data_IF_230617236400
#
_entry.id   IF_230617236400
#
_cell.length_a   1.000
_cell.length_b   1.000
_cell.length_c   1.000
_cell.angle_alpha   90.00
_cell.angle_beta   90.00
_cell.angle_gamma   90.00
#
_symmetry.space_group_name_H-M   'P 1'
#
loop_
_entity.id
_entity.type
_entity.pdbx_description
1 polymer ?
#
# COMPACT_ATOMS: atom_id res chain seq x y z
N UNK A 1 15.08 -8.66 -48.11
CA UNK A 1 14.72 -8.33 -47.09
C UNK A 1 14.79 -9.27 -45.90
N UNK A 2 15.97 -9.33 -44.87
CA UNK A 2 16.15 -9.87 -43.67
C UNK A 2 16.31 -9.00 -42.87
N UNK A 3 15.30 -9.10 -41.93
CA UNK A 3 15.03 -7.86 -40.97
C UNK A 3 16.26 -8.71 -40.21
N UNK A 4 17.33 -7.68 -39.37
CA UNK A 4 18.36 -7.98 -38.84
C UNK A 4 17.86 -7.76 -37.44
N UNK A 5 17.34 -9.00 -36.79
CA UNK A 5 16.91 -9.29 -35.43
C UNK A 5 18.57 -9.47 -35.08
N UNK A 6 19.35 -8.24 -34.49
CA UNK A 6 20.52 -8.48 -34.17
C UNK A 6 20.59 -9.13 -32.44
N UNK A 7 20.86 -10.66 -32.31
CA UNK A 7 21.12 -11.03 -31.27
C UNK A 7 21.61 -9.87 -30.03
N UNK A 8 20.77 -9.86 -28.76
CA UNK A 8 21.87 -9.26 -27.67
C UNK A 8 23.18 -9.40 -27.25
N UNK A 9 23.83 -8.60 -27.36
CA UNK A 9 25.48 -8.70 -27.22
C UNK A 9 25.34 -8.59 -25.72
N UNK A 10 26.28 -9.37 -24.58
CA UNK A 10 26.11 -9.16 -23.06
C UNK A 10 26.70 -7.77 -23.20
N UNK A 11 25.96 -7.09 -23.48
CA UNK A 11 26.68 -5.47 -22.71
C UNK A 11 25.57 -4.55 -22.86
N UNK A 12 24.21 -5.07 -22.86
CA UNK A 12 23.20 -4.53 -22.41
C UNK A 12 22.63 -3.22 -20.77
N UNK A 13 22.30 -2.45 -20.93
CA UNK A 13 22.23 -1.70 -19.62
C UNK A 13 21.49 -2.66 -18.18
N UNK A 14 22.30 -3.58 -17.73
CA UNK A 14 21.78 -4.47 -16.72
C UNK A 14 23.01 -4.51 -15.37
N UNK A 15 24.05 -3.21 -15.96
CA UNK A 15 24.43 -2.84 -14.83
C UNK A 15 23.37 -1.79 -13.64
N UNK A 16 22.55 -0.89 -14.11
CA UNK A 16 21.61 -0.19 -13.16
C UNK A 16 20.88 -0.66 -12.74
N UNK A 17 20.25 -2.38 -12.86
CA UNK A 17 18.97 -2.98 -12.91
C UNK A 17 18.97 -3.02 -11.05
N UNK A 18 19.61 -3.13 -10.34
CA UNK A 18 19.52 -2.92 -8.57
C UNK A 18 19.08 -1.76 -8.09
N UNK A 19 19.95 -0.91 -8.74
CA UNK A 19 19.60 0.47 -7.84
C UNK A 19 18.58 1.27 -8.81
N UNK A 20 18.06 0.70 -9.90
CA UNK A 20 16.63 1.31 -10.40
C UNK A 20 15.59 0.03 -10.29
N UNK A 21 15.67 -1.32 -9.74
CA UNK A 21 14.76 -2.07 -8.59
C UNK A 21 14.59 -1.22 -7.61
N UNK A 22 15.58 -0.98 -6.33
CA UNK A 22 15.34 0.11 -5.29
C UNK A 22 14.38 1.04 -5.52
N UNK A 23 14.70 2.10 -6.34
CA UNK A 23 14.47 3.07 -6.77
C UNK A 23 12.65 2.76 -7.16
N UNK A 24 12.12 2.31 -8.01
CA UNK A 24 10.93 1.44 -8.01
C UNK A 24 10.11 1.10 -7.00
N UNK A 25 10.55 0.40 -6.14
CA UNK A 25 10.11 -0.18 -4.73
C UNK A 25 10.06 0.62 -3.56
N UNK A 26 10.88 1.85 -3.54
CA UNK A 26 10.92 3.32 -2.64
C UNK A 26 9.43 4.14 -3.61
N UNK A 27 9.81 4.75 -4.57
CA UNK A 27 8.37 4.85 -5.61
C UNK A 27 7.16 4.72 -5.44
N UNK A 28 7.30 3.00 -5.21
CA UNK A 28 5.90 2.39 -4.82
C UNK A 28 5.55 2.45 -3.61
N UNK A 29 6.18 2.63 -2.65
CA UNK A 29 5.72 2.30 -1.07
C UNK A 29 5.27 3.72 -1.10
N UNK A 30 6.02 4.90 -1.61
CA UNK A 30 5.43 6.10 -1.33
C UNK A 30 4.26 6.39 -2.48
N UNK A 31 4.28 6.12 -2.97
CA UNK A 31 2.53 6.13 -3.46
C UNK A 31 1.42 4.99 -2.88
N UNK A 32 1.88 4.09 -2.64
CA UNK A 32 1.28 3.75 -1.59
C UNK A 32 0.80 4.37 -0.41
N UNK A 33 1.46 4.77 -0.06
CA UNK A 33 1.33 6.04 1.18
C UNK A 33 0.69 6.89 0.98
N UNK A 34 1.01 7.72 0.07
CA UNK A 34 0.43 8.77 -0.88
C UNK A 34 -1.55 8.19 -1.10
N UNK A 35 -1.95 7.52 -1.33
CA UNK A 35 -3.29 7.07 -1.74
C UNK A 35 -4.11 6.57 -0.38
N UNK A 36 -2.71 5.54 0.99
CA UNK A 36 -3.67 5.96 2.43
C UNK A 36 -3.75 7.01 2.79
N UNK A 37 -3.14 8.26 2.99
CA UNK A 37 -3.35 9.20 3.63
C UNK A 37 -4.29 9.95 2.93
N UNK A 38 -4.74 10.04 1.49
CA UNK A 38 -5.74 10.30 0.63
C UNK A 38 -7.26 9.95 1.22
N UNK A 39 -7.35 8.55 1.44
CA UNK A 39 -8.18 7.40 1.93
C UNK A 39 -8.41 7.92 2.96
N UNK A 40 -7.72 7.80 3.96
CA UNK A 40 -7.41 8.11 5.47
C UNK A 40 -8.88 10.00 5.47
N UNK A 41 -8.03 10.64 4.78
CA UNK A 41 -8.05 12.15 4.77
C UNK A 41 -9.93 12.20 3.91
N UNK A 42 -10.12 11.62 3.06
CA UNK A 42 -11.68 11.46 2.70
C UNK A 42 -12.27 10.89 3.78
N UNK A 43 -12.12 9.53 4.13
CA UNK A 43 -13.01 9.08 5.38
C UNK A 43 -13.26 10.07 6.85
N UNK A 44 -12.30 10.50 7.14
CA UNK A 44 -11.70 11.11 8.37
C UNK A 44 -12.45 12.42 8.48
N UNK A 45 -12.48 12.87 7.23
CA UNK A 45 -13.10 14.28 6.73
C UNK A 45 -14.77 13.98 7.11
N UNK A 46 -15.30 13.00 6.13
CA UNK A 46 -16.42 12.66 6.17
C UNK A 46 -17.39 12.23 7.84
N UNK A 47 -16.61 11.52 8.26
CA UNK A 47 -17.11 11.41 10.01
C UNK A 47 -16.77 12.47 10.76
N UNK A 48 -15.65 13.21 10.43
CA UNK A 48 -15.59 14.55 11.41
C UNK A 48 -15.58 15.48 11.52
N UNK A 49 -16.27 15.77 10.19
CA UNK A 49 -15.77 17.41 9.68
C UNK A 49 -17.50 17.62 9.03
N UNK A 50 -18.64 18.42 9.96
CA UNK A 50 -19.86 18.50 9.64
C UNK A 50 -20.23 19.87 8.94
N UNK A 51 -19.33 20.89 9.10
CA UNK A 51 -19.37 22.26 9.11
C UNK A 51 -18.35 22.79 8.47
N UNK A 52 -17.73 22.98 7.08
CA UNK A 52 -16.22 23.38 6.70
C UNK A 52 -16.53 25.36 7.30
N UNK A 53 -15.70 25.63 8.05
CA UNK A 53 -15.00 26.76 8.74
C UNK A 53 -14.23 27.17 8.24
N UNK A 54 -13.43 28.43 8.83
CA UNK A 54 -11.72 28.61 8.16
C UNK A 54 -10.91 28.03 8.93
N UNK A 55 -11.32 27.93 10.23
CA UNK A 55 -10.32 26.91 10.99
C UNK A 55 -11.00 25.52 11.68
N UNK A 56 -10.58 24.04 11.78
CA UNK A 56 -11.07 23.23 11.79
C UNK A 56 -11.45 23.29 14.27
N UNK A 57 -12.60 23.75 14.25
CA UNK A 57 -13.04 24.00 16.08
C UNK A 57 -12.44 22.44 16.75
N UNK A 58 -11.76 22.58 17.93
CA UNK A 58 -11.24 21.76 18.97
C UNK A 58 -11.90 20.58 18.80
N UNK A 59 -13.45 20.17 18.56
CA UNK A 59 -13.72 18.86 18.49
C UNK A 59 -13.70 18.29 17.46
N UNK A 60 -13.65 18.97 15.77
CA UNK A 60 -13.08 17.67 14.62
C UNK A 60 -11.73 17.46 14.66
N UNK A 61 -10.83 18.63 15.59
CA UNK A 61 -9.24 18.58 15.40
C UNK A 61 -9.37 17.10 16.35
N UNK A 62 -9.98 16.89 17.39
CA UNK A 62 -10.05 15.23 18.36
C UNK A 62 -10.16 14.74 17.90
N UNK A 63 -11.52 14.47 17.08
CA UNK A 63 -12.10 13.52 15.92
C UNK A 63 -11.62 12.91 15.02
N UNK A 64 -10.61 13.91 14.20
CA UNK A 64 -9.51 13.62 13.40
C UNK A 64 -8.37 12.71 13.92
N UNK A 65 -8.00 12.97 14.75
CA UNK A 65 -6.79 12.73 15.64
C UNK A 65 -7.34 10.55 16.01
N UNK A 66 -8.21 10.71 16.86
CA UNK A 66 -8.89 9.55 16.86
C UNK A 66 -9.17 8.58 15.78
N UNK A 67 -9.95 9.12 14.32
CA UNK A 67 -10.37 8.62 13.53
C UNK A 67 -9.10 8.25 12.49
N UNK A 68 -8.06 8.48 12.68
CA UNK A 68 -6.39 7.97 12.10
C UNK A 68 -6.02 7.14 12.92
N UNK A 69 -6.05 7.24 14.14
CA UNK A 69 -5.55 6.14 15.04
C UNK A 69 -6.53 5.05 15.23
N UNK A 70 -7.42 4.75 15.21
CA UNK A 70 -8.68 4.08 15.62
C UNK A 70 -8.67 3.19 13.78
N UNK A 71 -8.29 3.93 13.02
CA UNK A 71 -8.24 3.19 11.58
C UNK A 71 -7.08 2.21 11.40
N UNK A 72 -5.77 3.36 11.69
CA UNK A 72 -4.70 2.05 11.81
C UNK A 72 -4.83 0.80 13.08
N UNK A 73 -5.59 1.16 14.11
CA UNK A 73 -4.94 -0.05 14.88
C UNK A 73 -6.43 -1.14 14.76
N UNK A 74 -7.09 -0.65 14.29
CA UNK A 74 -8.10 -1.50 13.36
C UNK A 74 -7.56 -2.51 12.68
N UNK A 75 -7.21 -1.49 11.45
CA UNK A 75 -6.64 -2.22 10.20
C UNK A 75 -5.41 -3.53 10.79
N UNK A 76 -4.55 -2.86 11.51
CA UNK A 76 -3.04 -3.65 11.76
C UNK A 76 -4.11 -4.68 12.84
N UNK A 77 -5.22 -4.87 13.44
CA UNK A 77 -5.37 -6.21 14.50
C UNK A 77 -6.18 -6.37 13.34
N UNK A 78 -6.83 -6.38 12.30
CA UNK A 78 -7.26 -7.65 11.45
C UNK A 78 -6.18 -7.87 10.02
N UNK A 79 -5.20 -7.74 9.36
CA UNK A 79 -4.05 -8.30 8.99
C UNK A 79 -3.75 -9.29 9.78
N UNK A 80 -3.10 -9.06 11.80
CA UNK A 80 -2.52 -9.60 12.16
C UNK A 80 -3.47 -10.97 12.51
N UNK A 81 -5.01 -10.73 12.40
CA UNK A 81 -5.97 -12.14 12.64
C UNK A 81 -6.00 -12.73 11.50
N UNK A 82 -5.49 -11.75 10.53
CA UNK A 82 -5.72 -12.84 8.70
C UNK A 82 -4.72 -13.75 9.04
N UNK A 83 -2.75 -13.07 8.94
CA UNK A 83 -2.01 -14.05 9.13
C UNK A 83 -2.17 -14.95 10.36
N UNK A 84 -2.66 -14.96 11.28
CA UNK A 84 -2.57 -15.87 12.14
C UNK A 84 -3.69 -17.36 11.42
N UNK A 85 -4.68 -16.74 11.17
CA UNK A 85 -5.71 -17.73 10.69
C UNK A 85 -5.16 -18.66 9.00
N UNK A 86 -4.48 -17.88 8.12
CA UNK A 86 -3.73 -18.66 7.12
C UNK A 86 -2.68 -19.26 7.61
N UNK A 87 -1.76 -19.31 8.81
CA UNK A 87 -1.15 -20.07 9.48
C UNK A 87 -1.18 -21.35 10.01
N UNK A 88 -2.91 -20.81 10.41
CA UNK A 88 -3.57 -21.97 11.18
C UNK A 88 -4.38 -22.92 10.57
N UNK A 89 -3.92 -22.59 8.82
CA UNK A 89 -4.39 -23.59 7.89
C UNK A 89 -3.50 -24.54 7.67
N UNK A 90 -3.79 -25.99 7.73
CA UNK A 90 -2.87 -26.76 6.96
C UNK A 90 -3.36 -27.16 5.98
N UNK A 91 -2.54 -26.90 4.84
CA UNK A 91 -1.94 -27.37 3.71
C UNK A 91 -3.18 -27.34 2.86
N UNK A 92 -3.83 -26.55 2.01
CA UNK A 92 -4.42 -26.71 1.25
C UNK A 92 -3.56 -26.55 -0.27
N UNK A 93 -2.64 -27.24 -0.74
CA UNK A 93 -1.47 -27.74 -1.34
C UNK A 93 -0.96 -28.90 -1.79
N UNK A 94 -1.88 -29.74 -1.42
CA UNK A 94 -1.61 -31.16 -1.43
C UNK A 94 -2.73 -31.92 -2.27
N UNK A 95 -3.57 -30.88 -2.60
CA UNK A 95 -4.78 -31.24 -3.43
C UNK A 95 -4.75 -30.73 -4.97
N UNK A 96 -4.47 -29.92 -5.47
CA UNK A 96 -4.22 -29.51 -6.63
C UNK A 96 -3.27 -29.63 -7.60
N UNK A 97 -2.53 -31.19 -7.44
CA UNK A 97 -1.37 -32.00 -8.38
C UNK A 97 -1.88 -33.25 -8.03
N UNK A 98 -2.88 -33.45 -8.96
CA UNK A 98 -3.63 -34.96 -9.60
C UNK A 98 -4.16 -34.62 -10.41
#
# INVERSE_FOLDING_TARGET
>A
MEASWSSPAPGGPGAAEPQLQRFVEVEAQRQRAQLLVHHMTELCWEKCVGKPGPRLDGRAEVCLVNCVERFIDTSQFILNRLEQSRRARPVLSESAAD
#
